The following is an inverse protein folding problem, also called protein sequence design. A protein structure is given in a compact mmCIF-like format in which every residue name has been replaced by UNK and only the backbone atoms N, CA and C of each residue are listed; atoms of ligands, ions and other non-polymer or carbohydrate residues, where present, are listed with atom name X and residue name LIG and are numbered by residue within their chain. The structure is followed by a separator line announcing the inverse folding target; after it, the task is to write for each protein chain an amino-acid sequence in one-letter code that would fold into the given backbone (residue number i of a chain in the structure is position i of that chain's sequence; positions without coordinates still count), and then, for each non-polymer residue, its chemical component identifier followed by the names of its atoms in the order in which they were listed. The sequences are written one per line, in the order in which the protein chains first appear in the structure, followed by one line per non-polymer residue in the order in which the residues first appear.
data_IF_185804937127
#
_entry.id   IF_185804937127
#
_cell.length_a   1.000
_cell.length_b   1.000
_cell.length_c   1.000
_cell.angle_alpha   90.00
_cell.angle_beta   90.00
_cell.angle_gamma   90.00
#
_symmetry.space_group_name_H-M   'P 1'
#
loop_
_entity.id
_entity.type
_entity.pdbx_description
1 polymer ?
#
# COMPACT_ATOMS: atom_id res chain seq x y z
N UNK A 1 -47.57 1.65 -13.92
CA UNK A 1 -46.95 2.74 -14.11
C UNK A 1 -46.01 1.91 -13.05
N UNK A 2 -45.04 1.64 -13.59
CA UNK A 2 -44.08 0.81 -12.73
C UNK A 2 -42.77 0.70 -13.56
N UNK A 3 -41.93 1.72 -12.70
CA UNK A 3 -40.52 2.50 -12.94
C UNK A 3 -39.85 1.00 -11.96
N UNK A 4 -39.20 0.18 -12.39
CA UNK A 4 -37.77 -0.03 -11.84
C UNK A 4 -36.89 -0.59 -12.15
N UNK A 5 -36.21 0.54 -11.49
CA UNK A 5 -35.12 0.57 -10.95
C UNK A 5 -33.77 0.07 -11.28
N UNK A 6 -33.07 -0.09 -12.61
CA UNK A 6 -32.50 -0.48 -12.85
C UNK A 6 -30.97 -0.45 -12.18
N UNK A 7 -30.84 -1.62 -11.32
CA UNK A 7 -29.63 -1.86 -10.98
C UNK A 7 -28.37 -1.82 -11.52
N UNK A 8 -27.06 -0.80 -11.86
CA UNK A 8 -26.47 -0.73 -12.12
C UNK A 8 -25.12 -2.41 -12.17
N UNK A 9 -24.61 -2.84 -12.79
CA UNK A 9 -23.76 -4.12 -13.39
C UNK A 9 -22.46 -3.63 -12.55
N UNK A 10 -22.55 -3.91 -11.51
CA UNK A 10 -21.16 -4.26 -10.44
C UNK A 10 -20.29 -4.36 -11.72
N UNK A 11 -19.35 -3.44 -11.46
CA UNK A 11 -18.10 -3.14 -12.55
C UNK A 11 -17.25 -4.46 -11.37
N UNK A 12 -16.91 -5.72 -12.00
CA UNK A 12 -15.95 -6.48 -11.05
C UNK A 12 -14.47 -5.28 -11.45
N UNK A 13 -14.08 -5.30 -10.84
CA UNK A 13 -13.00 -4.86 -10.43
C UNK A 13 -11.82 -5.50 -11.57
N UNK A 14 -10.62 -4.96 -11.93
CA UNK A 14 -9.88 -5.81 -12.57
C UNK A 14 -9.11 -6.57 -12.06
N UNK A 15 -9.11 -7.88 -11.96
CA UNK A 15 -8.44 -8.88 -11.89
C UNK A 15 -6.88 -8.88 -11.40
N UNK A 16 -6.78 -8.63 -10.02
CA UNK A 16 -5.74 -8.06 -9.15
C UNK A 16 -4.60 -9.05 -9.99
N UNK A 17 -4.71 -10.13 -9.85
CA UNK A 17 -4.04 -10.78 -10.49
C UNK A 17 -2.70 -10.59 -12.00
N UNK A 18 -3.37 -9.75 -12.60
CA UNK A 18 -2.82 -9.28 -13.60
C UNK A 18 -1.55 -8.34 -13.47
N UNK A 19 -1.60 -7.96 -11.91
CA UNK A 19 -0.59 -6.68 -12.05
C UNK A 19 0.29 -7.34 -10.98
N UNK A 20 -0.07 -8.35 -9.85
CA UNK A 20 0.93 -8.58 -9.02
C UNK A 20 2.02 -9.71 -9.12
N UNK A 21 2.00 -10.55 -10.79
CA UNK A 21 2.74 -11.61 -11.83
C UNK A 21 3.82 -10.58 -12.37
N UNK A 22 3.90 -9.20 -12.75
CA UNK A 22 5.02 -8.79 -13.33
C UNK A 22 5.78 -7.45 -12.77
N UNK A 23 5.09 -7.59 -11.20
CA UNK A 23 6.25 -6.17 -10.56
C UNK A 23 7.74 -6.92 -10.37
N UNK A 24 7.91 -7.84 -10.01
CA UNK A 24 8.51 -8.95 -9.07
C UNK A 24 9.37 -9.58 -9.66
N UNK A 25 10.92 -9.66 -9.46
CA UNK A 25 11.33 -10.87 -10.45
C UNK A 25 11.48 -12.23 -10.64
N UNK A 26 11.71 -13.06 -11.62
CA UNK A 26 10.97 -14.24 -11.71
C UNK A 26 11.42 -15.26 -10.33
N UNK A 27 12.71 -15.13 -9.65
CA UNK A 27 13.08 -15.67 -8.43
C UNK A 27 12.27 -15.22 -7.33
N UNK A 28 11.10 -14.65 -7.36
CA UNK A 28 10.53 -14.00 -6.31
C UNK A 28 9.04 -14.48 -6.79
N UNK A 29 8.92 -14.90 -7.81
CA UNK A 29 8.06 -14.87 -8.44
C UNK A 29 7.50 -16.27 -8.11
N UNK A 30 8.23 -17.39 -8.20
CA UNK A 30 8.45 -18.48 -8.27
C UNK A 30 7.88 -19.12 -6.74
N UNK A 31 8.03 -18.75 -6.14
CA UNK A 31 7.73 -18.82 -4.52
C UNK A 31 5.82 -18.60 -3.76
N UNK A 32 5.29 -19.14 -4.40
CA UNK A 32 4.15 -19.61 -3.51
C UNK A 32 3.29 -19.21 -2.65
N UNK A 33 2.64 -18.28 -2.41
CA UNK A 33 2.02 -17.76 -1.27
C UNK A 33 1.38 -19.52 -0.38
N UNK A 34 2.11 -19.48 1.01
CA UNK A 34 1.61 -20.94 1.37
C UNK A 34 0.11 -21.18 1.83
N UNK A 35 -0.89 -21.88 1.44
CA UNK A 35 -1.98 -21.87 1.67
C UNK A 35 -3.09 -21.69 3.37
N UNK A 36 -1.59 -22.00 3.85
CA UNK A 36 -2.23 -21.69 5.60
C UNK A 36 -2.00 -20.19 6.04
N UNK A 37 -1.02 -19.53 4.91
CA UNK A 37 -1.12 -17.91 5.37
C UNK A 37 -2.64 -17.67 5.78
N UNK A 38 -2.80 -16.66 6.38
CA UNK A 38 -3.72 -15.79 6.62
C UNK A 38 -3.95 -14.58 6.24
N UNK A 39 -4.22 -14.28 5.85
CA UNK A 39 -4.18 -12.43 5.80
C UNK A 39 -4.36 -11.43 7.07
N UNK A 40 -3.90 -11.14 7.80
CA UNK A 40 -4.10 -10.34 9.14
C UNK A 40 -5.20 -9.03 8.37
N UNK A 41 -5.94 -8.45 9.58
CA UNK A 41 -6.95 -7.33 9.49
C UNK A 41 -6.01 -6.42 10.32
N UNK A 42 -5.46 -5.90 9.14
CA UNK A 42 -4.60 -4.28 8.75
C UNK A 42 -5.76 -3.55 8.40
N UNK A 43 -5.43 -1.82 8.86
CA UNK A 43 -6.25 -0.80 8.36
C UNK A 43 -5.38 -0.52 7.52
N UNK A 44 -6.04 -0.43 6.26
CA UNK A 44 -5.58 0.03 4.94
C UNK A 44 -4.69 1.10 5.45
N UNK A 45 -3.29 1.73 4.11
CA UNK A 45 -2.45 2.14 4.71
C UNK A 45 -3.51 3.47 3.21
N UNK A 46 -3.64 4.63 3.32
CA UNK A 46 -4.34 5.72 2.67
C UNK A 46 -3.33 6.96 2.43
N UNK A 47 -2.47 6.90 2.52
CA UNK A 47 -1.14 8.19 3.10
C UNK A 47 -1.30 9.19 4.29
N UNK A 48 -2.55 8.66 5.06
CA UNK A 48 -2.37 9.81 6.62
C UNK A 48 -1.86 9.11 7.68
N UNK A 49 -1.23 8.05 7.79
CA UNK A 49 -0.38 7.47 9.00
C UNK A 49 0.56 7.43 8.71
N UNK A 50 1.60 7.21 9.53
CA UNK A 50 3.26 6.83 9.29
C UNK A 50 3.75 6.21 8.73
N UNK A 51 4.45 5.76 7.94
CA UNK A 51 4.53 4.80 6.39
C UNK A 51 4.99 3.70 7.06
N UNK A 52 6.41 4.30 8.45
CA UNK A 52 7.05 3.16 8.96
C UNK A 52 6.54 2.52 10.13
N UNK A 53 5.74 2.72 10.63
CA UNK A 53 4.61 2.87 11.64
C UNK A 53 3.51 1.29 10.96
N UNK A 54 3.55 1.32 9.50
CA UNK A 54 2.45 0.77 8.79
C UNK A 54 3.82 -0.62 8.61
N UNK A 55 4.53 -0.50 8.01
CA UNK A 55 5.29 -1.40 7.47
C UNK A 55 5.77 -2.40 8.52
N UNK A 56 6.33 -1.33 9.99
CA UNK A 56 6.36 -2.45 11.13
C UNK A 56 5.38 -2.98 11.44
N UNK A 57 3.77 -2.78 11.60
CA UNK A 57 2.68 -3.67 11.79
C UNK A 57 2.11 -4.51 10.52
N UNK A 58 2.19 -4.48 9.64
CA UNK A 58 2.15 -5.44 8.49
C UNK A 58 3.35 -6.45 8.60
N UNK A 59 5.08 -6.11 8.89
CA UNK A 59 6.16 -7.00 9.02
C UNK A 59 5.95 -7.76 10.14
N UNK A 60 5.27 -7.35 11.38
CA UNK A 60 5.27 -8.01 12.45
C UNK A 60 4.01 -8.66 12.12
N UNK A 61 2.39 -8.48 11.85
CA UNK A 61 1.44 -9.56 11.43
C UNK A 61 1.76 -10.57 10.33
N UNK A 62 2.99 -10.45 9.77
CA UNK A 62 3.11 -11.34 8.72
C UNK A 62 3.79 -12.55 9.24
N UNK A 63 5.10 -12.15 10.04
CA UNK A 63 5.72 -12.57 10.94
C UNK A 63 4.77 -13.52 12.15
N UNK A 64 3.64 -13.12 12.26
CA UNK A 64 2.88 -13.69 13.74
C UNK A 64 1.87 -14.86 13.32
N UNK A 65 2.49 -15.56 11.50
CA UNK A 65 1.91 -16.46 10.75
C UNK A 65 2.65 -17.58 11.45
N UNK A 66 2.09 -18.58 10.93
CA UNK A 66 2.96 -20.06 11.13
C UNK A 66 3.63 -20.26 9.40
N UNK A 67 4.74 -19.25 9.28
CA UNK A 67 5.33 -19.53 8.00
C UNK A 67 6.59 -19.98 8.27
N UNK A 68 7.57 -20.58 7.39
CA UNK A 68 8.93 -20.54 7.60
C UNK A 68 9.70 -19.17 6.92
N UNK A 69 11.16 -19.59 7.17
CA UNK A 69 11.67 -17.89 7.29
C UNK A 69 11.82 -18.11 5.31
N UNK A 70 12.05 -18.76 4.82
CA UNK A 70 12.08 -18.30 3.39
C UNK A 70 10.68 -17.82 2.40
N UNK A 71 9.76 -18.23 3.62
CA UNK A 71 8.09 -18.02 2.88
C UNK A 71 7.54 -16.31 3.24
N UNK A 72 8.19 -16.19 4.61
CA UNK A 72 7.92 -14.89 4.83
C UNK A 72 8.47 -13.31 4.06
N UNK A 73 9.30 -13.57 3.10
CA UNK A 73 9.95 -12.86 2.53
C UNK A 73 8.65 -12.57 1.09
N UNK A 74 8.37 -13.83 0.81
CA UNK A 74 7.56 -14.27 -0.40
C UNK A 74 6.12 -13.45 -0.04
N UNK A 75 5.53 -13.47 0.78
CA UNK A 75 4.10 -12.98 1.54
C UNK A 75 4.49 -11.52 1.70
N UNK A 76 5.56 -11.20 2.53
CA UNK A 76 5.96 -9.65 2.78
C UNK A 76 5.90 -8.76 1.50
N UNK A 77 6.45 -9.37 0.50
CA UNK A 77 6.33 -9.17 -1.22
C UNK A 77 4.89 -9.29 -1.74
N UNK A 78 4.31 -9.98 -1.96
CA UNK A 78 3.26 -10.05 -3.04
C UNK A 78 1.90 -9.35 -2.12
N UNK A 79 1.95 -9.59 -0.63
CA UNK A 79 0.78 -8.84 -0.31
C UNK A 79 0.55 -7.62 0.19
N UNK A 80 1.68 -7.31 0.04
CA UNK A 80 1.53 -5.40 0.63
C UNK A 80 1.58 -4.44 0.05
N UNK A 81 0.61 -4.83 -1.00
CA UNK A 81 -0.38 -4.14 -1.98
C UNK A 81 -1.86 -4.29 -1.82
N UNK A 82 -2.18 -5.10 -1.09
CA UNK A 82 -3.59 -5.43 -0.63
C UNK A 82 -3.26 -4.52 0.68
N UNK A 83 -2.79 -3.85 1.49
CA UNK A 83 -2.88 -3.86 2.41
C UNK A 83 -2.26 -2.17 2.20
N UNK A 84 -2.81 -1.29 0.84
CA UNK A 84 -3.23 0.27 0.37
C UNK A 84 -4.24 0.25 0.15
N UNK A 85 -4.38 1.48 -0.05
CA UNK A 85 -5.97 1.96 -0.68
C UNK A 85 -5.43 3.10 -1.62
N UNK A 86 -6.75 3.71 -2.24
CA UNK A 86 -6.40 5.01 -2.76
C UNK A 86 -5.25 5.35 -3.60
N UNK A 87 -4.90 6.85 -3.63
CA UNK A 87 -3.30 7.17 -4.53
C UNK A 87 -2.21 6.01 -3.63
N UNK A 88 -2.41 5.17 -2.69
CA UNK A 88 -1.15 4.75 -2.40
C UNK A 88 -1.06 3.51 -3.44
N UNK A 89 -2.43 2.58 -3.28
CA UNK A 89 -2.13 1.57 -4.65
C UNK A 89 -2.23 1.53 -6.02
N UNK A 90 -2.46 3.11 -5.94
CA UNK A 90 -2.23 3.34 -7.80
C UNK A 90 -0.61 3.58 -7.92
N UNK A 91 -0.26 4.39 -6.95
CA UNK A 91 1.51 4.12 -6.62
C UNK A 91 2.17 3.09 -6.97
N UNK A 92 1.91 1.94 -5.86
CA UNK A 92 1.81 0.35 -5.95
C UNK A 92 2.00 -0.24 -7.64
N UNK A 93 1.03 -0.05 -7.79
CA UNK A 93 -0.03 -0.36 -9.60
C UNK A 93 1.42 -0.09 -10.45
N UNK A 94 1.77 1.41 -10.46
CA UNK A 94 2.74 1.84 -11.51
C UNK A 94 4.55 1.83 -11.13
N UNK A 95 4.40 0.91 -10.10
CA UNK A 95 6.42 0.68 -9.80
C UNK A 95 6.60 -0.66 -10.93
N UNK A 96 7.84 0.25 -11.79
CA UNK A 96 8.62 -0.53 -12.88
C UNK A 96 8.28 -2.02 -12.74
N UNK A 97 7.81 -2.43 -14.09
CA UNK A 97 8.20 -4.04 -14.06
C UNK A 97 9.51 -4.81 -13.43
N UNK A 98 9.16 -5.86 -12.80
CA UNK A 98 9.92 -6.42 -12.59
C UNK A 98 11.79 -5.42 -11.54
N UNK A 99 11.06 -4.57 -10.87
CA UNK A 99 12.41 -3.84 -10.26
C UNK A 99 12.11 -3.90 -8.70
N UNK A 100 11.10 -4.52 -8.60
CA UNK A 100 11.33 -4.84 -6.76
C UNK A 100 11.92 -6.17 -6.61
N UNK A 101 13.14 -6.77 -6.36
CA UNK A 101 13.60 -8.12 -5.67
C UNK A 101 13.60 -8.30 -4.25
N UNK A 102 13.43 -7.59 -3.08
CA UNK A 102 12.82 -8.00 -1.69
C UNK A 102 12.37 -6.88 -1.04
N UNK A 103 11.78 -7.40 -0.11
CA UNK A 103 10.87 -6.78 0.49
C UNK A 103 11.50 -5.13 1.28
N UNK A 104 12.79 -5.30 1.08
CA UNK A 104 13.86 -3.99 1.65
C UNK A 104 13.74 -2.84 0.45
N UNK A 105 13.66 -3.70 -0.59
CA UNK A 105 13.78 -2.34 -2.05
C UNK A 105 12.31 -1.88 -1.97
N UNK A 106 11.54 -2.57 -1.61
CA UNK A 106 9.67 -2.64 -1.81
C UNK A 106 9.94 -1.36 -0.60
N UNK A 107 10.09 -1.31 0.58
CA UNK A 107 10.39 -0.65 1.97
C UNK A 107 10.87 0.56 1.68
N UNK A 108 12.16 0.55 0.60
CA UNK A 108 13.36 1.95 0.71
C UNK A 108 12.33 2.64 -0.37
N UNK A 109 11.91 1.69 -1.40
CA UNK A 109 10.61 2.64 -2.39
C UNK A 109 9.27 3.42 -1.67
N UNK A 110 8.62 2.44 -0.74
CA UNK A 110 7.67 2.95 0.03
C UNK A 110 8.36 4.44 0.61
N UNK A 111 9.00 4.21 1.29
CA UNK A 111 9.52 5.42 2.13
C UNK A 111 9.86 6.45 1.56
N UNK A 112 11.02 6.51 0.34
CA UNK A 112 11.11 7.80 -0.53
C UNK A 112 9.87 8.06 -1.18
N UNK A 113 8.65 7.44 -1.74
CA UNK A 113 7.60 7.94 -1.90
C UNK A 113 6.54 8.69 -1.17
N UNK A 114 6.76 8.58 0.17
CA UNK A 114 5.86 8.78 1.25
C UNK A 114 6.48 10.22 1.91
N UNK A 115 8.19 10.35 1.55
CA UNK A 115 9.14 11.09 2.22
C UNK A 115 8.75 12.70 2.00
N UNK A 116 8.52 12.67 0.83
CA UNK A 116 8.47 14.08 0.21
C UNK A 116 6.62 14.61 0.13
N UNK A 117 6.02 13.81 0.55
CA UNK A 117 4.21 13.84 0.53
C UNK A 117 4.29 14.83 2.26
N UNK A 118 5.09 14.25 3.04
CA UNK A 118 4.89 15.25 4.31
C UNK A 118 6.05 16.14 4.39
N UNK A 119 6.82 16.48 3.94
CA UNK A 119 7.37 17.91 3.57
C UNK A 119 6.66 18.99 2.91
N UNK A 120 5.56 18.38 1.72
CA UNK A 120 5.14 19.01 1.49
C UNK A 120 3.59 20.00 2.11
N UNK A 121 3.29 18.90 3.02
CA UNK A 121 1.81 18.71 3.66
C UNK A 121 2.05 19.90 4.77
N UNK A 122 3.38 19.74 5.31
CA UNK A 122 4.19 20.27 6.71
C UNK A 122 4.30 22.03 6.20
N UNK A 123 4.44 21.86 4.63
CA UNK A 123 5.34 23.29 4.49
C UNK A 123 3.57 24.44 3.94
N UNK A 124 2.92 22.88 3.60
CA UNK A 124 1.34 24.03 3.79
C UNK A 124 0.97 24.15 4.90
N UNK A 125 0.65 22.94 6.09
CA UNK A 125 0.57 23.02 7.20
C UNK A 125 1.12 24.82 8.21
N UNK A 126 2.14 25.01 7.60
CA UNK A 126 3.11 26.00 8.23
C UNK A 126 2.70 27.48 7.22
N UNK A 127 2.04 27.48 6.25
CA UNK A 127 1.51 28.31 5.40
C UNK A 127 -0.13 29.20 5.82
N UNK A 128 -0.66 27.51 6.18
CA UNK A 128 -1.80 28.28 6.71
C UNK A 128 -1.65 29.15 8.28
N UNK A 129 -1.00 28.22 9.01
CA UNK A 129 -0.84 29.07 10.06
C UNK A 129 -0.56 30.36 10.58
N UNK A 130 0.36 30.77 9.24
CA UNK A 130 0.96 31.90 9.38
C UNK A 130 0.23 32.59 8.61
N UNK A 131 -0.77 33.07 7.82
CA UNK A 131 -2.16 33.76 6.77
C UNK A 131 -3.42 33.42 8.31
N UNK A 132 -3.07 32.65 8.98
CA UNK A 132 -4.63 32.42 9.75
C UNK A 132 -3.89 33.74 11.19
N UNK A 133 -2.63 33.23 11.59
CA UNK A 133 -2.36 34.90 12.61
C UNK A 133 -1.99 35.78 12.07
N UNK A 134 -1.82 36.04 10.62
CA UNK A 134 -2.05 37.35 9.82
C UNK A 134 -3.50 37.61 9.98
N UNK A 135 -4.31 37.16 10.04
CA UNK A 135 -5.68 37.54 10.05
C UNK A 135 -6.16 37.76 11.33
N UNK A 136 -6.02 37.58 12.25
CA UNK A 136 -6.37 37.36 14.02
C UNK A 136 -6.24 38.61 14.16
N UNK A 137 -4.56 39.59 13.84
CA UNK A 137 -4.32 40.43 13.84
C UNK A 137 -4.45 41.68 13.77
N UNK A 138 -5.91 41.86 12.79
CA UNK A 138 -6.35 42.83 12.31
C UNK A 138 -7.61 43.15 12.82
#
# INVERSE_FOLDING_TARGET
MDQILSVPPVSKGPDSKKYTQFLFKPSVAIELIPKRFKMPDLPKYDGTSDPQEHITTYTMAVKGNDLDPHEIESVLLKKFGETLTKGDLTWYSLLPKLSIDSFEMLVDSFIKAHAGARKIQARKANIFRIAQVESELL
#
